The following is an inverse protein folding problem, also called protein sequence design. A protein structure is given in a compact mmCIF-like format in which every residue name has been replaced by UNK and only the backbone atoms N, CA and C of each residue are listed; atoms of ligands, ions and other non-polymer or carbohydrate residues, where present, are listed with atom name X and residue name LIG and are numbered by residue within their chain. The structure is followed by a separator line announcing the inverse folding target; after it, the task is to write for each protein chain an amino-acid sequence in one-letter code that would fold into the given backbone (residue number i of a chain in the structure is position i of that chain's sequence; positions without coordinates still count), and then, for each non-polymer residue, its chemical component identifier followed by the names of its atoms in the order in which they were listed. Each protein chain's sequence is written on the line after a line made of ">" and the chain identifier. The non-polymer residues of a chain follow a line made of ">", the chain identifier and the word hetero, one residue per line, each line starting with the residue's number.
data_IF_079763644031
#
_entry.id   IF_079763644031
#
_cell.length_a   1.000
_cell.length_b   1.000
_cell.length_c   1.000
_cell.angle_alpha   90.00
_cell.angle_beta   90.00
_cell.angle_gamma   90.00
#
_symmetry.space_group_name_H-M   'P 1'
#
loop_
_entity.id
_entity.type
_entity.pdbx_description
1 polymer ?
#
# COMPACT_ATOMS: atom_id res chain seq x y z
N UNK A 1 2.34 13.98 3.87
CA UNK A 1 2.42 12.36 3.98
C UNK A 1 2.87 11.36 3.52
N UNK A 2 2.12 11.24 2.36
CA UNK A 2 2.77 9.88 1.09
C UNK A 2 4.10 10.07 0.82
N UNK A 3 4.98 11.28 0.67
CA UNK A 3 6.23 11.73 0.52
C UNK A 3 7.15 11.21 1.73
N UNK A 4 6.80 11.28 3.18
CA UNK A 4 7.18 11.28 4.11
C UNK A 4 7.47 9.73 4.67
N UNK A 5 6.00 9.11 3.71
CA UNK A 5 6.03 7.72 4.48
C UNK A 5 6.80 6.50 2.99
N UNK A 6 6.98 7.24 1.79
CA UNK A 6 7.47 6.61 1.01
C UNK A 6 9.12 6.40 1.19
N UNK A 7 9.77 7.85 1.32
CA UNK A 7 11.10 7.88 2.26
C UNK A 7 11.18 7.00 3.39
N UNK A 8 10.45 6.82 4.50
CA UNK A 8 10.58 6.18 5.30
C UNK A 8 10.57 4.22 4.98
N UNK A 9 10.12 4.09 3.74
CA UNK A 9 10.15 2.37 3.28
C UNK A 9 11.30 2.54 2.14
N UNK A 10 11.74 3.32 2.01
CA UNK A 10 13.26 3.07 0.94
C UNK A 10 14.31 3.45 2.06
N UNK A 11 14.33 4.07 3.07
CA UNK A 11 14.65 3.78 3.83
C UNK A 11 15.59 2.32 4.55
N UNK A 12 14.32 1.49 4.73
CA UNK A 12 14.03 0.37 5.30
C UNK A 12 14.95 -1.04 4.58
N UNK A 13 14.81 -0.82 3.69
CA UNK A 13 14.40 -2.21 2.37
C UNK A 13 14.98 -2.24 0.85
N UNK A 14 15.68 -1.26 0.65
CA UNK A 14 16.52 -1.04 -0.48
C UNK A 14 18.20 -1.41 -0.88
N UNK A 15 18.65 -2.16 -1.38
CA UNK A 15 20.15 -2.75 -1.04
C UNK A 15 20.67 -0.68 -2.09
N UNK A 16 21.60 0.05 -2.21
CA UNK A 16 21.78 1.23 -2.24
C UNK A 16 22.46 1.04 -3.60
N UNK A 17 22.71 -0.31 -4.76
CA UNK A 17 23.51 0.14 -5.89
C UNK A 17 22.11 -0.28 -6.87
N UNK A 18 21.02 -0.21 -6.75
CA UNK A 18 20.37 -0.41 -7.74
C UNK A 18 19.68 0.50 -7.57
N UNK A 19 19.23 1.46 -9.14
CA UNK A 19 17.81 2.10 -9.32
C UNK A 19 16.62 2.00 -8.86
N UNK A 20 15.39 2.37 -7.99
CA UNK A 20 14.35 2.02 -7.62
C UNK A 20 13.42 3.03 -8.08
N UNK A 21 12.75 2.47 -8.90
CA UNK A 21 11.40 3.17 -10.05
C UNK A 21 10.22 2.91 -8.93
N UNK A 22 9.52 4.11 -8.95
CA UNK A 22 8.06 3.49 -7.74
C UNK A 22 6.83 4.19 -9.32
N UNK A 23 5.84 3.25 -8.90
CA UNK A 23 4.68 4.02 -9.96
C UNK A 23 3.62 4.10 -8.85
N UNK A 24 3.12 5.22 -9.34
CA UNK A 24 2.14 5.42 -8.11
C UNK A 24 0.57 5.24 -8.96
N UNK A 25 -0.43 4.51 -8.83
CA UNK A 25 -1.82 4.06 -8.95
C UNK A 25 -2.33 5.77 -8.89
N UNK A 26 -2.58 6.29 -8.09
CA UNK A 26 -2.81 7.41 -7.80
C UNK A 26 -3.13 8.64 -8.61
N UNK A 27 -1.78 8.72 -9.43
CA UNK A 27 -2.03 9.84 -10.61
C UNK A 27 -1.63 8.72 -12.17
N UNK A 28 -1.68 7.63 -12.27
CA UNK A 28 -1.59 6.92 -13.10
C UNK A 28 -2.89 6.42 -14.12
N UNK A 29 -3.80 6.05 -13.31
CA UNK A 29 -4.65 5.71 -13.69
C UNK A 29 -6.31 6.66 -14.16
N UNK A 30 -6.58 6.74 -14.85
CA UNK A 30 -7.79 7.67 -14.85
C UNK A 30 -9.28 7.79 -14.65
N UNK A 31 -9.70 5.77 -14.33
CA UNK A 31 -10.35 5.22 -13.74
C UNK A 31 -11.66 5.74 -14.47
N UNK A 32 -11.88 6.60 -15.86
CA UNK A 32 -12.57 6.56 -16.48
C UNK A 32 -12.86 5.78 -17.73
N UNK A 33 -12.37 4.72 -17.86
CA UNK A 33 -12.59 3.40 -18.76
C UNK A 33 -11.97 2.27 -18.10
N UNK A 34 -12.47 1.69 -17.47
CA UNK A 34 -12.45 0.52 -16.90
C UNK A 34 -11.51 -0.49 -16.97
N UNK A 35 -11.72 -0.86 -18.94
CA UNK A 35 -11.30 -2.09 -19.59
C UNK A 35 -9.60 -1.29 -19.74
N UNK A 36 -9.58 -0.16 -20.03
CA UNK A 36 -8.28 0.56 -20.13
C UNK A 36 -7.54 0.35 -19.06
N UNK A 37 -8.24 0.57 -18.14
CA UNK A 37 -7.61 0.55 -17.03
C UNK A 37 -6.49 -0.42 -16.38
N UNK A 38 -7.67 -1.60 -16.33
CA UNK A 38 -7.67 -2.80 -15.95
C UNK A 38 -6.53 -3.63 -16.61
N UNK A 39 -6.65 -3.48 -17.67
CA UNK A 39 -5.68 -3.81 -18.96
C UNK A 39 -4.25 -3.26 -18.05
N UNK A 40 -4.20 -1.94 -18.70
CA UNK A 40 -2.63 -1.44 -17.81
C UNK A 40 -2.18 -1.59 -16.97
N UNK A 41 -2.86 -1.87 -15.44
CA UNK A 41 -2.90 -2.20 -14.19
C UNK A 41 -2.11 -3.84 -14.10
N UNK A 42 -2.85 -4.52 -15.10
CA UNK A 42 -2.40 -6.03 -15.45
C UNK A 42 -1.23 -6.06 -15.99
N UNK A 43 -0.86 -5.21 -16.93
CA UNK A 43 0.80 -5.36 -17.63
C UNK A 43 1.77 -4.56 -16.53
N UNK A 44 1.33 -3.84 -15.90
CA UNK A 44 2.52 -3.15 -14.23
C UNK A 44 2.39 -4.21 -13.40
N UNK A 45 1.59 -4.58 -12.82
CA UNK A 45 1.78 -5.18 -12.14
C UNK A 45 2.35 -6.92 -12.35
N UNK A 46 2.59 -7.74 -13.70
CA UNK A 46 3.56 -8.29 -13.91
C UNK A 46 4.90 -7.72 -13.83
N UNK A 47 5.30 -7.02 -13.82
CA UNK A 47 6.51 -6.51 -13.59
C UNK A 47 7.09 -5.77 -12.13
N UNK A 48 6.16 -5.04 -11.21
CA UNK A 48 5.77 -4.90 -10.08
C UNK A 48 6.09 -6.25 -8.94
N UNK A 49 7.40 -6.20 -8.39
CA UNK A 49 7.44 -7.63 -7.68
C UNK A 49 7.02 -7.28 -5.57
N UNK A 50 6.65 -6.18 -5.59
CA UNK A 50 6.29 -5.26 -4.19
C UNK A 50 5.54 -4.19 -4.56
N UNK A 51 3.99 -4.31 -4.00
CA UNK A 51 3.27 -3.03 -4.05
C UNK A 51 3.20 -2.68 -2.49
N UNK A 52 3.10 -0.95 -2.44
CA UNK A 52 2.93 -0.35 -1.28
C UNK A 52 2.22 -0.10 -1.08
N UNK A 53 1.27 -0.43 0.14
CA UNK A 53 -0.14 0.54 0.53
C UNK A 53 0.23 1.66 1.77
N UNK A 54 0.33 2.80 1.54
CA UNK A 54 0.11 3.91 2.43
C UNK A 54 -0.91 4.09 3.28
N UNK A 55 -0.54 3.77 4.60
CA UNK A 55 -1.86 3.77 5.85
C UNK A 55 -1.68 5.51 6.14
N UNK A 56 -2.87 6.02 5.68
CA UNK A 56 -3.05 7.43 6.21
C UNK A 56 -4.67 7.53 6.16
N UNK A 57 -5.44 7.79 6.74
CA UNK A 57 -4.33 8.07 8.57
C UNK A 57 -4.40 6.11 8.99
N UNK A 58 -3.84 6.34 9.62
CA UNK A 58 -3.54 4.46 9.90
C UNK A 58 -4.84 3.67 10.34
N UNK A 59 -5.25 4.57 11.11
CA UNK A 59 -6.44 3.82 11.95
C UNK A 59 -7.59 3.96 11.21
N UNK A 60 -8.05 4.46 9.87
CA UNK A 60 -8.81 4.53 8.86
C UNK A 60 -8.02 4.82 7.53
N UNK A 61 -7.06 3.95 7.05
CA UNK A 61 -6.59 3.90 5.40
C UNK A 61 -7.39 4.65 4.10
N UNK A 62 -7.36 5.64 3.68
CA UNK A 62 -8.69 5.71 2.44
C UNK A 62 -8.07 4.61 1.71
N UNK A 63 -6.43 4.20 1.35
CA UNK A 63 -6.75 3.04 0.48
C UNK A 63 -7.92 1.87 0.47
N UNK A 64 -8.36 1.59 1.75
CA UNK A 64 -9.18 0.31 1.94
C UNK A 64 -10.84 0.64 1.44
N UNK A 65 -11.22 2.09 1.36
CA UNK A 65 -12.41 2.94 1.01
C UNK A 65 -12.62 2.56 -0.41
N UNK A 66 -11.01 2.57 -1.51
CA UNK A 66 -10.97 2.82 -2.71
C UNK A 66 -11.02 1.34 -3.53
N UNK A 67 -12.04 1.11 -4.24
CA UNK A 67 -12.31 -0.44 -4.66
C UNK A 67 -11.13 -0.57 -5.88
N UNK A 68 -10.67 0.26 -6.17
CA UNK A 68 -9.15 -0.37 -7.31
C UNK A 68 -8.40 -0.53 -5.98
N UNK A 69 -7.84 0.08 -5.38
CA UNK A 69 -6.35 -0.49 -4.30
C UNK A 69 -6.87 -1.59 -3.95
N UNK A 70 -7.99 -1.98 -3.76
CA UNK A 70 -8.60 -3.41 -3.15
C UNK A 70 -8.43 -4.51 -4.06
N UNK A 71 -8.89 -4.33 -5.17
CA UNK A 71 -8.42 -4.84 -6.57
C UNK A 71 -7.43 -4.79 -6.96
N UNK A 72 -6.26 -4.18 -6.99
CA UNK A 72 -4.62 -4.34 -7.25
C UNK A 72 -4.14 -5.28 -6.31
N UNK A 73 -4.77 -5.28 -4.81
CA UNK A 73 -4.19 -6.24 -4.14
C UNK A 73 -4.75 -7.56 -4.29
N UNK A 74 -6.00 -7.76 -4.32
CA UNK A 74 -6.38 -8.86 -4.22
C UNK A 74 -6.76 -9.84 -5.22
N UNK A 75 -6.66 -9.07 -6.75
CA UNK A 75 -6.75 -9.80 -8.04
C UNK A 75 -5.36 -9.85 -8.75
N UNK A 76 -4.36 -8.75 -8.34
CA UNK A 76 -3.29 -9.15 -9.14
C UNK A 76 -2.02 -8.97 -8.38
N UNK A 77 -1.53 -8.56 -7.40
CA UNK A 77 -0.55 -8.39 -5.91
C UNK A 77 -0.37 -9.46 -5.65
N UNK A 78 -1.53 -10.38 -5.16
CA UNK A 78 -1.49 -11.60 -4.26
C UNK A 78 -0.95 -12.78 -5.21
N UNK A 79 -2.22 -12.99 -5.96
CA UNK A 79 -2.00 -14.39 -7.35
C UNK A 79 -0.88 -14.00 -8.19
N UNK A 80 0.16 -12.86 -8.30
CA UNK A 80 1.15 -12.73 -9.00
C UNK A 80 2.73 -13.23 -7.98
N UNK A 81 1.88 -13.44 -6.73
CA UNK A 81 3.60 -13.29 -6.11
C UNK A 81 4.03 -12.27 -5.64
N UNK A 82 3.40 -10.90 -5.78
CA UNK A 82 4.39 -9.90 -5.36
C UNK A 82 3.93 -9.79 -3.70
N UNK A 83 4.83 -9.20 -3.11
CA UNK A 83 5.19 -8.74 -1.71
C UNK A 83 4.13 -7.51 -1.42
N UNK A 84 3.12 -7.73 -0.50
CA UNK A 84 2.02 -6.84 -0.14
C UNK A 84 3.54 -5.98 1.39
N UNK A 85 3.19 -5.05 1.22
CA UNK A 85 4.24 -4.17 1.91
C UNK A 85 3.27 -2.73 2.38
N UNK A 86 3.17 -2.99 3.61
CA UNK A 86 2.61 -1.91 4.30
C UNK A 86 3.41 -0.66 4.76
N UNK A 87 3.67 1.08 4.56
CA UNK A 87 3.92 1.86 5.00
C UNK A 87 3.00 3.09 5.61
N UNK A 88 3.32 4.21 6.51
CA UNK A 88 3.05 5.03 6.77
C UNK A 88 4.05 6.23 6.66
N UNK A 89 3.20 7.89 7.28
CA UNK A 89 4.21 8.59 7.60
C UNK A 89 4.42 8.34 8.88
N UNK A 90 6.09 9.30 9.38
CA UNK A 90 6.65 9.03 10.83
C UNK A 90 5.58 9.46 11.55
N UNK A 91 4.74 10.40 11.12
CA UNK A 91 3.89 10.80 12.30
C UNK A 91 2.51 9.91 12.78
N UNK A 92 2.63 9.27 11.65
CA UNK A 92 1.48 8.21 11.69
C UNK A 92 1.56 7.07 12.86
N UNK A 93 3.03 6.65 12.39
CA UNK A 93 4.08 5.51 12.57
C UNK A 93 3.67 5.67 14.35
N UNK A 94 4.36 7.13 14.88
CA UNK A 94 4.29 7.15 16.23
C UNK A 94 2.80 7.23 16.70
N UNK A 95 1.59 7.62 16.35
CA UNK A 95 0.41 7.12 16.81
C UNK A 95 -0.01 5.67 16.98
N UNK A 96 0.32 4.91 15.72
CA UNK A 96 0.71 3.39 15.64
C UNK A 96 1.18 2.79 16.64
N UNK A 97 2.41 3.05 16.80
CA UNK A 97 3.25 2.56 18.24
C UNK A 97 2.51 2.45 19.54
N UNK A 98 2.10 3.82 19.57
CA UNK A 98 1.25 4.36 20.98
C UNK A 98 0.01 3.58 20.94
N UNK A 99 -0.60 3.30 20.26
CA UNK A 99 -1.99 2.61 20.17
C UNK A 99 -1.81 0.99 20.45
N UNK A 100 -0.67 0.61 19.96
CA UNK A 100 -0.02 -0.64 19.74
C UNK A 100 -0.17 -0.95 21.81
N UNK A 101 0.37 0.17 22.45
CA UNK A 101 1.05 0.36 24.48
C UNK A 101 -0.40 0.25 24.56
N UNK A 102 -1.54 0.83 24.48
CA UNK A 102 -2.69 1.05 25.10
C UNK A 102 -3.66 0.90 24.58
N UNK A 103 -4.26 0.57 23.38
CA UNK A 103 -5.20 0.13 22.87
C UNK A 103 -5.11 -0.93 21.60
N UNK A 104 -4.83 -2.15 21.97
CA UNK A 104 -4.92 -3.09 21.15
C UNK A 104 -6.00 -3.73 20.13
N UNK A 105 -7.31 -3.29 20.96
CA UNK A 105 -8.65 -3.81 20.02
C UNK A 105 -8.81 -3.13 18.52
N UNK A 106 -7.71 -1.59 18.93
CA UNK A 106 -8.00 -0.57 17.43
C UNK A 106 -7.27 -1.52 16.64
N UNK A 107 -5.89 -1.68 17.13
CA UNK A 107 -4.53 -2.26 16.29
C UNK A 107 -5.27 -3.60 15.48
N UNK A 108 -6.20 -4.60 16.54
CA UNK A 108 -6.58 -5.76 15.53
C UNK A 108 -7.56 -5.87 14.26
N UNK A 109 -8.65 -4.69 14.87
CA UNK A 109 -9.72 -3.80 14.14
C UNK A 109 -9.00 -3.51 12.51
N UNK A 110 -7.61 -3.04 12.11
CA UNK A 110 -7.58 -2.32 11.50
C UNK A 110 -6.25 -4.04 10.89
N UNK A 111 -5.76 -4.48 11.59
CA UNK A 111 -5.22 -5.77 10.94
C UNK A 111 -5.99 -6.33 10.28
N UNK A 112 -7.35 -6.72 10.71
CA UNK A 112 -8.34 -7.27 10.51
C UNK A 112 -8.59 -7.43 8.86
N UNK A 113 -8.66 -5.78 8.79
CA UNK A 113 -9.61 -5.51 7.55
C UNK A 113 -8.57 -6.16 6.75
N UNK A 114 -7.11 -5.88 6.96
CA UNK A 114 -5.81 -6.11 5.97
C UNK A 114 -6.02 -8.13 5.55
N UNK A 115 -6.33 -8.90 6.58
CA UNK A 115 -6.23 -9.87 6.41
C UNK A 115 -7.27 -10.44 5.20
N UNK A 116 -6.32 -10.40 3.89
CA UNK A 116 -7.28 -10.94 2.82
C UNK A 116 -6.88 -12.70 2.65
N UNK A 117 -6.96 -13.32 3.39
CA UNK A 117 -7.10 -14.80 3.53
C UNK A 117 -8.29 -15.34 3.40
#
# INVERSE_FOLDING_TARGET
>A
KLIDALELFLEQGFEQHQPTFLWLDAVSIRQQNVEADVHLIGAIERKVRRVVMVLDPWDAPVCLTRVWCLFEVVHCALPLGAELMLTMARSERLKFIKALQTDRRQVERILTAFDAR
#
